data_IF_298260858476
#
_entry.id   IF_298260858476
#
_cell.length_a   1.000
_cell.length_b   1.000
_cell.length_c   1.000
_cell.angle_alpha   90.00
_cell.angle_beta   90.00
_cell.angle_gamma   90.00
#
_symmetry.space_group_name_H-M   'P 1'
#
loop_
_entity.id
_entity.type
_entity.pdbx_description
1 polymer ?
#
# COMPACT_ATOMS: atom_id res chain seq x y z
N UNK A 1 -3.73 17.55 10.27
CA UNK A 1 -4.02 16.17 11.25
C UNK A 1 -5.53 16.14 12.58
N UNK A 2 -5.85 15.32 12.10
CA UNK A 2 -7.31 14.74 12.42
C UNK A 2 -7.33 13.70 12.93
N UNK A 3 -8.27 13.56 13.80
CA UNK A 3 -8.78 12.24 14.72
C UNK A 3 -10.54 12.24 14.86
N UNK A 4 -10.35 10.00 14.74
CA UNK A 4 -11.74 10.43 14.86
C UNK A 4 -11.99 9.94 15.87
N UNK A 5 -11.12 9.03 17.26
CA UNK A 5 -11.22 8.48 18.45
C UNK A 5 -12.05 7.20 17.92
N UNK A 6 -13.30 6.74 19.16
CA UNK A 6 -13.59 5.71 19.31
C UNK A 6 -15.08 5.97 18.36
N UNK A 7 -15.45 4.68 17.51
CA UNK A 7 -16.91 5.49 17.48
C UNK A 7 -16.77 5.17 15.33
N UNK A 8 -18.24 4.84 14.47
CA UNK A 8 -17.69 4.97 13.49
C UNK A 8 -17.76 6.24 12.94
N UNK A 9 -16.66 6.94 12.56
CA UNK A 9 -16.55 8.17 12.01
C UNK A 9 -16.85 9.01 10.36
N UNK A 10 -16.81 9.80 10.48
CA UNK A 10 -16.58 10.38 8.75
C UNK A 10 -15.61 11.83 8.97
N UNK A 11 -14.47 11.75 8.53
CA UNK A 11 -13.20 12.43 8.24
C UNK A 11 -12.83 13.36 7.23
N UNK A 12 -13.00 14.48 7.20
CA UNK A 12 -12.75 15.42 5.64
C UNK A 12 -11.48 15.83 6.28
N UNK A 13 -10.19 16.14 5.21
CA UNK A 13 -8.88 16.65 5.24
C UNK A 13 -9.35 18.04 4.38
N UNK A 14 -10.14 17.84 3.31
CA UNK A 14 -10.58 18.84 2.44
C UNK A 14 -9.02 19.64 1.58
N UNK A 15 -8.97 20.23 1.30
CA UNK A 15 -7.56 21.22 0.61
C UNK A 15 -6.92 21.18 2.16
N UNK A 16 -5.14 20.42 0.71
CA UNK A 16 -3.81 21.04 1.71
C UNK A 16 -3.38 19.20 1.67
N UNK A 17 -2.09 18.85 2.85
CA UNK A 17 -1.57 17.73 3.08
C UNK A 17 -2.27 17.53 4.05
N UNK A 18 -2.84 16.36 4.92
CA UNK A 18 -2.97 16.06 5.75
C UNK A 18 -2.59 14.95 6.45
N UNK A 19 -2.93 14.75 7.26
CA UNK A 19 -2.84 13.70 8.41
C UNK A 19 -4.00 12.67 9.04
N UNK A 20 -4.19 12.07 8.87
CA UNK A 20 -5.52 11.34 9.44
C UNK A 20 -5.20 10.00 10.38
N UNK A 21 -5.66 10.02 11.24
CA UNK A 21 -5.71 8.72 12.03
C UNK A 21 -7.32 8.49 12.06
N UNK A 22 -8.27 7.58 12.37
CA UNK A 22 -9.76 7.72 12.02
C UNK A 22 -10.29 6.83 13.55
N UNK A 23 -9.06 6.06 14.23
CA UNK A 23 -8.97 5.60 15.15
C UNK A 23 -9.57 4.14 15.23
N UNK A 24 -10.74 3.59 16.37
CA UNK A 24 -11.34 2.64 16.66
C UNK A 24 -13.10 2.80 15.83
N UNK A 25 -13.30 1.73 15.53
CA UNK A 25 -15.21 2.04 14.47
C UNK A 25 -14.71 1.34 13.24
N UNK A 26 -15.93 1.45 12.52
CA UNK A 26 -15.81 1.27 10.67
C UNK A 26 -16.15 2.74 10.40
N UNK A 27 -14.36 3.21 10.10
CA UNK A 27 -14.64 4.54 9.46
C UNK A 27 -14.47 5.00 8.44
N UNK A 28 -15.00 6.47 7.57
CA UNK A 28 -15.18 6.59 6.10
C UNK A 28 -14.01 8.32 6.15
N UNK A 29 -12.94 8.27 5.90
CA UNK A 29 -11.59 9.08 5.29
C UNK A 29 -11.65 9.30 4.30
N UNK A 30 -11.57 10.98 4.39
CA UNK A 30 -11.39 11.94 2.80
C UNK A 30 -10.38 12.40 2.99
N UNK A 31 -9.20 12.23 2.20
CA UNK A 31 -8.26 13.27 1.71
C UNK A 31 -8.24 14.65 1.66
N UNK A 32 -8.90 14.85 0.13
CA UNK A 32 -9.30 15.50 -0.42
C UNK A 32 -8.37 16.19 -1.80
N UNK A 33 -7.63 17.28 -1.61
CA UNK A 33 -6.43 17.46 -2.85
C UNK A 33 -5.67 17.77 -2.04
N UNK A 34 -4.36 16.89 -2.21
CA UNK A 34 -2.93 17.46 -1.50
C UNK A 34 -2.42 15.64 -1.21
N UNK A 35 -0.89 15.67 -0.68
CA UNK A 35 -0.18 14.51 -0.75
C UNK A 35 -0.84 14.42 0.52
N UNK A 36 -1.62 13.59 1.03
CA UNK A 36 -2.46 13.08 2.75
C UNK A 36 -1.85 11.73 3.00
N UNK A 37 -1.97 11.39 4.19
CA UNK A 37 -1.21 10.47 4.89
C UNK A 37 -2.37 9.60 6.10
N UNK A 38 -2.92 8.82 5.54
CA UNK A 38 -3.85 7.79 6.46
C UNK A 38 -2.90 7.03 7.76
N UNK A 39 -3.48 6.72 8.47
CA UNK A 39 -2.78 6.06 9.20
C UNK A 39 -3.71 5.00 10.14
N UNK A 40 -3.59 3.52 10.30
CA UNK A 40 -4.18 2.50 10.36
C UNK A 40 -3.51 1.87 11.70
N UNK A 41 -4.42 1.76 12.70
CA UNK A 41 -3.93 1.12 13.44
C UNK A 41 -4.21 -0.53 13.93
N UNK A 42 -4.09 -1.32 15.08
CA UNK A 42 -4.33 -2.57 15.35
C UNK A 42 -5.11 -2.65 16.14
N UNK A 43 -6.57 -2.74 15.33
CA UNK A 43 -7.85 -2.49 16.27
C UNK A 43 -8.90 -1.52 15.89
N UNK A 44 -8.54 -0.91 14.96
CA UNK A 44 -8.96 0.10 14.15
C UNK A 44 -10.86 -0.52 13.82
N UNK A 45 -10.72 -1.32 12.44
CA UNK A 45 -12.20 -1.81 12.30
C UNK A 45 -12.17 -1.79 10.83
N UNK A 46 -13.40 -1.80 10.38
CA UNK A 46 -13.55 -2.37 8.87
C UNK A 46 -13.50 -0.41 8.33
N UNK A 47 -11.99 0.02 7.71
CA UNK A 47 -12.41 1.46 7.03
C UNK A 47 -12.69 1.73 5.30
N UNK A 48 -13.09 3.06 5.45
CA UNK A 48 -12.61 3.54 3.99
C UNK A 48 -12.24 4.72 3.57
N UNK A 49 -10.79 4.23 3.00
CA UNK A 49 -9.93 5.94 2.75
C UNK A 49 -10.07 6.03 1.18
N UNK A 50 -10.30 7.44 1.47
CA UNK A 50 -10.56 8.06 -0.07
C UNK A 50 -9.41 9.08 -0.08
N UNK A 51 -8.43 8.77 -0.82
CA UNK A 51 -7.38 9.86 -1.06
C UNK A 51 -7.84 10.78 -2.03
N UNK A 52 -8.32 10.53 -2.95
CA UNK A 52 -8.96 11.72 -3.79
C UNK A 52 -10.21 11.27 -4.35
N UNK A 53 -11.56 12.66 -4.23
CA UNK A 53 -12.43 12.23 -3.93
C UNK A 53 -13.18 12.29 -5.66
N UNK A 54 -14.06 11.16 -5.89
CA UNK A 54 -15.26 10.90 -6.94
C UNK A 54 -15.31 11.82 -7.61
N UNK A 55 -14.88 13.33 -8.32
CA UNK A 55 -14.70 14.20 -9.03
C UNK A 55 -13.02 14.60 -9.50
N UNK A 56 -12.47 13.82 -8.86
CA UNK A 56 -10.83 14.10 -9.05
C UNK A 56 -10.47 15.00 -7.68
N UNK A 57 -9.35 14.50 -6.56
CA UNK A 57 -8.23 15.10 -5.61
C UNK A 57 -6.80 15.00 -6.86
N UNK A 58 -6.31 15.88 -6.20
CA UNK A 58 -4.94 15.94 -6.82
C UNK A 58 -3.65 15.47 -5.97
N UNK A 59 -3.17 14.34 -5.51
CA UNK A 59 -2.49 14.11 -4.89
C UNK A 59 -1.42 12.73 -5.55
N UNK A 60 -0.58 12.51 -3.84
CA UNK A 60 0.06 11.04 -3.86
C UNK A 60 -0.17 10.79 -2.56
N UNK A 61 -1.29 9.90 -2.05
CA UNK A 61 -1.84 9.59 -0.32
C UNK A 61 -1.31 8.14 -0.21
N UNK A 62 -1.16 7.93 0.74
CA UNK A 62 0.04 7.13 1.26
C UNK A 62 -1.16 6.35 2.73
N UNK A 63 -1.39 5.31 2.55
CA UNK A 63 -1.58 4.39 3.62
C UNK A 63 -0.59 3.95 4.46
N UNK A 64 -0.26 4.34 5.80
CA UNK A 64 0.54 4.26 6.82
C UNK A 64 0.06 2.78 7.27
N UNK A 65 0.70 1.59 7.97
CA UNK A 65 0.16 0.84 8.21
C UNK A 65 1.46 0.22 9.00
N UNK A 66 2.39 1.02 9.05
CA UNK A 66 4.01 0.58 9.80
C UNK A 66 3.77 -0.29 11.55
N UNK A 67 2.65 0.01 11.84
CA UNK A 67 2.54 -0.36 13.55
C UNK A 67 2.36 -1.54 13.52
N UNK A 68 1.67 -2.29 12.66
CA UNK A 68 0.73 -3.16 12.53
C UNK A 68 1.92 -4.72 12.20
N UNK A 69 1.58 -5.29 12.79
CA UNK A 69 2.81 -6.77 12.92
C UNK A 69 2.21 -8.03 12.19
N UNK A 70 0.75 -8.14 12.55
CA UNK A 70 0.00 -9.22 11.43
C UNK A 70 0.39 -8.77 9.83
N UNK A 71 0.31 -10.17 9.33
CA UNK A 71 0.77 -9.71 7.65
C UNK A 71 -0.54 -9.70 6.91
N UNK A 72 -0.12 -8.63 6.24
CA UNK A 72 -0.84 -7.38 5.26
C UNK A 72 -1.06 -7.90 3.88
N UNK A 73 -2.16 -7.98 3.23
CA UNK A 73 -2.78 -8.52 2.36
C UNK A 73 -3.14 -6.74 1.35
N UNK A 74 -2.49 -6.19 0.73
CA UNK A 74 -2.79 -4.82 -0.11
C UNK A 74 -2.96 -5.08 -1.94
N UNK A 75 -4.04 -4.59 -2.50
CA UNK A 75 -4.18 -4.15 -3.58
C UNK A 75 -4.74 -2.38 -3.52
N UNK A 76 -3.56 -1.89 -4.08
CA UNK A 76 -3.95 -0.56 -4.30
C UNK A 76 -4.48 -0.29 -5.04
N UNK A 77 -5.17 -0.76 -6.55
CA UNK A 77 -6.56 -0.44 -6.85
C UNK A 77 -6.35 -0.99 -8.39
N UNK A 78 -6.39 -2.58 -8.34
CA UNK A 78 -7.09 -3.71 -9.45
C UNK A 78 -8.14 -3.46 -9.67
N UNK A 79 -8.96 -3.35 -8.42
CA UNK A 79 -10.29 -3.98 -8.14
C UNK A 79 -11.17 -3.24 -9.40
N UNK A 80 -12.61 -3.12 -9.38
CA UNK A 80 -13.25 -2.37 -10.45
C UNK A 80 -13.03 -0.92 -9.92
N UNK A 81 -13.21 -0.06 -11.44
CA UNK A 81 -12.97 1.04 -11.06
C UNK A 81 -11.67 1.79 -10.51
N UNK A 82 -10.77 0.90 -10.18
CA UNK A 82 -9.67 1.53 -9.77
C UNK A 82 -9.68 1.20 -7.72
N UNK A 83 -10.68 0.48 -7.40
CA UNK A 83 -10.84 0.26 -6.01
C UNK A 83 -9.79 -0.42 -5.41
N UNK A 84 -9.07 -0.05 -4.36
CA UNK A 84 -7.90 -0.94 -3.92
C UNK A 84 -8.86 -1.73 -2.44
N UNK A 85 -8.03 -2.45 -2.08
CA UNK A 85 -8.47 -3.06 -0.52
C UNK A 85 -7.34 -3.11 0.11
N UNK A 86 -7.19 -3.11 1.62
CA UNK A 86 -6.32 -3.93 2.31
C UNK A 86 -6.99 -4.97 3.22
N UNK A 87 -6.23 -5.76 4.20
CA UNK A 87 -6.68 -6.50 4.88
C UNK A 87 -5.21 -6.80 5.95
N UNK A 88 -5.69 -7.00 6.81
CA UNK A 88 -4.77 -7.97 7.88
C UNK A 88 -6.30 -8.59 9.39
N UNK A 89 -5.43 -8.66 10.33
CA UNK A 89 -5.76 -9.67 10.86
C UNK A 89 -5.73 -8.55 12.37
N UNK A 90 -5.30 -7.71 12.19
CA UNK A 90 -5.07 -6.64 13.21
C UNK A 90 -6.10 -5.52 13.04
N UNK A 91 -6.25 -5.13 11.19
CA UNK A 91 -6.99 -3.95 10.83
C UNK A 91 -8.52 -4.50 10.26
N UNK A 92 -8.66 -5.45 10.08
CA UNK A 92 -10.07 -5.47 9.22
C UNK A 92 -9.80 -5.47 7.99
N UNK A 93 -10.95 -5.42 7.43
CA UNK A 93 -10.71 -5.07 5.86
C UNK A 93 -11.43 -3.84 5.55
N UNK A 94 -10.11 -2.96 5.01
CA UNK A 94 -10.34 -1.97 4.49
C UNK A 94 -10.52 -1.87 3.16
N UNK A 95 -11.05 -0.40 2.57
CA UNK A 95 -11.28 -0.38 1.13
C UNK A 95 -10.77 0.98 0.57
N UNK A 96 -9.69 1.01 -0.05
CA UNK A 96 -8.93 2.39 -0.61
C UNK A 96 -9.82 2.98 -2.32
N UNK A 97 -9.73 4.46 -2.25
CA UNK A 97 -10.07 4.77 -3.33
C UNK A 97 -9.04 6.09 -3.84
N UNK A 98 -8.03 5.97 -4.41
CA UNK A 98 -7.39 7.00 -5.04
C UNK A 98 -6.25 7.34 -3.64
N UNK A 99 -5.67 5.96 -3.60
CA UNK A 99 -4.38 5.78 -2.35
C UNK A 99 -3.23 5.18 -3.15
N UNK A 100 -2.46 5.69 -3.68
CA UNK A 100 -1.13 5.44 -4.51
C UNK A 100 -0.13 4.59 -3.80
N UNK A 101 0.50 4.79 -2.39
CA UNK A 101 1.58 4.37 -1.66
C UNK A 101 0.62 3.66 -0.46
N UNK A 102 1.55 2.75 -0.14
CA UNK A 102 1.30 2.24 1.00
C UNK A 102 3.02 2.09 2.05
N UNK A 103 2.58 2.28 3.24
CA UNK A 103 3.83 1.48 4.01
C UNK A 103 3.43 0.39 5.16
N UNK A 104 3.69 -0.68 4.89
CA UNK A 104 3.60 -1.60 5.92
C UNK A 104 4.32 -2.13 6.77
N UNK A 105 4.12 -2.94 7.96
CA UNK A 105 4.42 -3.37 9.17
C UNK A 105 5.33 -4.07 8.95
N UNK A 106 5.60 -4.98 10.44
CA UNK A 106 6.77 -6.32 10.32
C UNK A 106 5.83 -7.78 10.02
N UNK A 107 4.85 -7.77 9.33
CA UNK A 107 4.25 -9.28 8.45
C UNK A 107 4.97 -9.38 7.84
N UNK A 108 4.69 -10.95 7.30
CA UNK A 108 5.56 -10.91 5.74
C UNK A 108 3.92 -10.80 4.63
N UNK A 109 4.56 -9.98 4.13
CA UNK A 109 2.94 -8.62 3.59
C UNK A 109 2.95 -9.07 2.43
N UNK A 110 1.89 -8.87 1.60
CA UNK A 110 1.51 -9.28 -0.15
C UNK A 110 1.28 -7.91 -0.43
N UNK A 111 1.56 -7.25 -1.35
CA UNK A 111 1.66 -5.73 -1.90
C UNK A 111 1.16 -5.71 -3.29
N UNK A 112 0.35 -5.67 -4.22
CA UNK A 112 -0.14 -5.43 -4.94
C UNK A 112 -0.10 -4.12 -5.81
N UNK A 113 0.73 -3.70 -6.47
CA UNK A 113 0.46 -2.53 -6.81
C UNK A 113 -0.62 -1.90 -8.48
N UNK A 114 -1.00 -0.89 -8.22
CA UNK A 114 -1.87 -0.51 -8.95
C UNK A 114 -1.02 0.20 -10.21
N UNK A 115 -2.40 0.67 -11.42
CA UNK A 115 -1.52 1.14 -12.53
C UNK A 115 -0.69 2.35 -12.65
N UNK A 116 -0.98 3.10 -11.88
CA UNK A 116 -0.34 4.08 -10.92
C UNK A 116 0.96 4.22 -10.55
N UNK A 117 1.83 4.98 -10.82
CA UNK A 117 3.21 5.29 -10.26
C UNK A 117 2.67 4.79 -8.63
N UNK A 118 3.08 3.52 -7.95
CA UNK A 118 3.38 3.83 -6.85
C UNK A 118 4.76 3.97 -5.80
N UNK A 119 4.65 3.95 -4.82
CA UNK A 119 5.98 4.14 -3.74
C UNK A 119 5.11 3.11 -2.21
N UNK A 120 5.97 1.97 -2.65
CA UNK A 120 5.43 0.96 -1.79
C UNK A 120 6.58 0.59 -0.37
N UNK A 121 6.73 0.36 0.50
CA UNK A 121 6.96 -0.14 1.52
C UNK A 121 6.99 -1.41 2.41
N UNK A 122 7.15 -2.52 2.12
CA UNK A 122 6.93 -3.98 2.62
C UNK A 122 7.51 -3.81 4.52
N UNK A 123 8.51 -2.64 5.23
CA UNK A 123 9.20 -2.75 6.25
C UNK A 123 9.89 -4.11 6.16
N UNK A 124 9.72 -4.64 7.72
CA UNK A 124 10.07 -5.94 8.34
C UNK A 124 9.57 -7.10 7.79
N UNK A 125 9.93 -8.47 7.57
CA UNK A 125 9.53 -9.71 7.18
C UNK A 125 9.70 -10.33 6.13
N UNK A 126 9.24 -10.87 5.11
CA UNK A 126 9.82 -11.79 3.80
C UNK A 126 8.58 -11.15 2.97
N UNK A 127 8.24 -10.14 2.70
CA UNK A 127 7.15 -9.16 1.89
C UNK A 127 7.03 -9.88 0.15
N UNK A 128 6.02 -9.79 -0.58
CA UNK A 128 6.04 -9.96 -1.71
C UNK A 128 5.02 -8.72 -2.66
N UNK A 129 5.80 -8.48 -3.59
CA UNK A 129 5.33 -7.30 -4.22
C UNK A 129 5.07 -8.10 -5.88
N UNK A 130 3.55 -7.42 -6.15
CA UNK A 130 3.09 -8.06 -7.19
C UNK A 130 2.84 -7.03 -8.36
N UNK A 131 2.99 -7.19 -9.48
CA UNK A 131 2.98 -6.23 -10.36
C UNK A 131 2.08 -6.20 -11.65
N UNK A 132 0.87 -5.64 -11.76
CA UNK A 132 0.43 -6.29 -12.97
C UNK A 132 0.56 -6.08 -13.98
N UNK A 133 0.78 -6.54 -14.71
CA UNK A 133 1.69 -7.06 -16.38
C UNK A 133 0.41 -6.12 -17.13
N UNK A 134 0.87 -4.61 -17.56
CA UNK A 134 0.20 -4.38 -18.69
C UNK A 134 0.24 -4.98 -19.84
N UNK A 135 -0.79 -6.24 -19.90
CA UNK A 135 -1.23 -6.46 -21.76
C UNK A 135 -0.40 -5.85 -22.24
N UNK A 136 0.93 -6.22 -23.30
CA UNK A 136 1.35 -5.87 -24.34
C UNK A 136 0.77 -6.34 -25.09
N UNK A 137 -0.33 -5.81 -25.78
CA UNK A 137 -1.19 -6.11 -26.98
C UNK A 137 -0.32 -5.61 -28.19
N UNK A 138 0.96 -6.23 -28.28
CA UNK A 138 1.26 -6.12 -29.78
C UNK A 138 1.01 -7.83 -30.07
N UNK A 139 0.03 -7.92 -30.74
CA UNK A 139 -0.52 -8.93 -31.70
C UNK A 139 0.91 -8.97 -32.39
N UNK A 140 1.38 -10.03 -31.90
CA UNK A 140 2.44 -11.04 -32.45
C UNK A 140 1.92 -11.87 -33.81
N UNK A 141 1.54 -11.18 -34.50
CA UNK A 141 1.51 -11.76 -35.81
C UNK A 141 1.71 -13.45 -36.08
N UNK A 142 1.15 -14.81 -36.46
CA UNK A 142 1.15 -16.04 -35.93
C UNK A 142 2.37 -16.39 -36.70
N UNK A 143 3.33 -15.85 -37.68
CA UNK A 143 4.39 -16.21 -37.99
C UNK A 143 5.71 -15.64 -37.32
N UNK A 144 5.50 -14.96 -36.27
CA UNK A 144 6.78 -14.64 -35.12
C UNK A 144 7.14 -15.12 -34.37
N UNK A 145 7.15 -16.74 -34.36
CA UNK A 145 7.76 -17.28 -33.35
C UNK A 145 9.05 -17.90 -33.83
N UNK A 146 10.28 -17.15 -33.25
CA UNK A 146 11.62 -17.74 -32.90
C UNK A 146 11.92 -17.13 -31.74
N UNK A 147 11.20 -17.72 -30.22
CA UNK A 147 12.09 -18.05 -29.39
C UNK A 147 11.80 -15.88 -28.58
N UNK A 148 10.87 -16.21 -27.66
CA UNK A 148 10.84 -15.15 -26.40
C UNK A 148 9.87 -15.43 -25.57
N UNK A 149 11.10 -16.56 -24.72
CA UNK A 149 10.87 -17.06 -23.15
C UNK A 149 11.22 -15.31 -22.48
N UNK A 150 10.10 -14.55 -21.97
CA UNK A 150 10.52 -13.43 -21.15
C UNK A 150 10.16 -14.17 -19.65
N UNK A 151 11.09 -14.73 -18.87
CA UNK A 151 11.04 -15.25 -17.64
C UNK A 151 12.14 -13.96 -16.69
N UNK A 152 11.55 -12.94 -16.23
CA UNK A 152 11.56 -12.07 -15.03
C UNK A 152 12.40 -12.83 -14.11
N UNK A 153 13.08 -13.25 -13.89
CA UNK A 153 13.58 -13.34 -12.14
C UNK A 153 13.87 -12.54 -11.37
N UNK A 154 13.40 -11.93 -10.72
CA UNK A 154 13.95 -11.18 -9.33
C UNK A 154 14.53 -11.75 -8.46
N UNK A 155 16.34 -12.13 -8.14
CA UNK A 155 16.42 -13.11 -7.22
C UNK A 155 17.01 -11.13 -6.28
N UNK A 156 16.60 -11.34 -4.89
CA UNK A 156 17.01 -10.18 -4.19
C UNK A 156 17.90 -11.28 -3.44
N UNK A 157 19.13 -10.37 -3.30
CA UNK A 157 20.21 -11.43 -2.31
C UNK A 157 20.18 -9.80 -1.50
N UNK A 158 20.13 -10.56 -0.49
CA UNK A 158 19.84 -9.52 1.14
C UNK A 158 21.78 -9.56 1.86
N UNK A 159 22.44 -8.15 1.50
CA UNK A 159 22.88 -8.16 1.86
C UNK A 159 23.14 -7.66 3.39
N UNK A 160 23.95 -8.93 3.83
CA UNK A 160 23.90 -9.22 5.62
C UNK A 160 24.79 -8.22 5.82
N UNK A 161 24.54 -6.66 6.23
CA UNK A 161 25.32 -5.85 6.95
C UNK A 161 26.46 -6.72 8.25
N UNK A 162 27.54 -7.03 7.77
CA UNK A 162 28.62 -7.90 8.31
C UNK A 162 28.99 -6.33 9.58
N UNK A 163 28.29 -7.05 10.38
CA UNK A 163 28.95 -6.39 12.27
C UNK A 163 30.05 -6.75 12.13
N UNK A 164 31.55 -6.15 11.79
CA UNK A 164 32.72 -5.63 12.36
C UNK A 164 32.67 -6.24 13.73
N UNK A 165 32.90 -7.01 13.88
CA UNK A 165 33.82 -7.91 16.02
C UNK A 165 35.10 -7.51 15.32
N UNK A 166 35.77 -6.19 15.43
CA UNK A 166 37.05 -6.25 16.50
C UNK A 166 37.42 -6.89 17.46
N UNK A 167 37.66 -8.23 17.46
CA UNK A 167 38.52 -8.60 18.97
C UNK A 167 39.84 -7.80 19.11
N UNK A 168 40.65 -7.49 20.36
CA UNK A 168 41.26 -7.17 20.69
C UNK A 168 41.96 -8.29 21.22
N UNK A 169 43.27 -8.10 21.70
CA UNK A 169 44.42 -7.61 21.48
C UNK A 169 45.76 -8.18 21.83
N UNK A 170 46.48 -7.09 21.37
CA UNK A 170 48.46 -7.39 21.90
C UNK A 170 48.69 -6.06 22.27
#
# INVERSE_FOLDING_TARGET
>A
MLYGDDGDDRILGEDGNDFINAGAGDDTAFGGDGDDMFVAEAGDGDDTYYGDDMVGGSGNDTLDMSSITAAITADLGTGFMGRGSVSSSETGNDGLWGVENIVTGSGDDTITASRAVNVMDGGAGNDTFRFPLRRMRTAIPSWAFSRAIVSISVVWTRMAAQRGTKASPW
#
